data_IF_214273407322
#
_entry.id   IF_214273407322
#
_cell.length_a   1.000
_cell.length_b   1.000
_cell.length_c   1.000
_cell.angle_alpha   90.00
_cell.angle_beta   90.00
_cell.angle_gamma   90.00
#
_symmetry.space_group_name_H-M   'P 1'
#
loop_
_entity.id
_entity.type
_entity.pdbx_description
1 polymer ?
#
# COMPACT_ATOMS: atom_id res chain seq x y z
N UNK A 1 48.37 -73.05 25.81
CA UNK A 1 47.92 -74.29 25.79
C UNK A 1 46.58 -73.90 24.87
N UNK A 2 47.00 -74.69 23.35
CA UNK A 2 46.74 -75.47 22.37
C UNK A 2 45.73 -74.73 21.59
N UNK A 3 46.49 -74.65 20.50
CA UNK A 3 45.83 -75.21 19.41
C UNK A 3 44.71 -75.91 18.53
N UNK A 4 44.09 -75.65 17.36
CA UNK A 4 44.78 -75.48 16.29
C UNK A 4 43.93 -75.29 15.16
N UNK A 5 44.28 -74.92 14.05
CA UNK A 5 44.02 -74.57 12.69
C UNK A 5 43.85 -76.00 12.19
N UNK A 6 43.14 -76.71 10.66
CA UNK A 6 42.96 -75.56 9.39
C UNK A 6 41.83 -76.60 8.76
N UNK A 7 40.98 -75.97 8.17
CA UNK A 7 40.52 -76.05 6.93
C UNK A 7 40.04 -75.40 5.69
N UNK A 8 40.73 -75.40 4.57
CA UNK A 8 40.64 -75.42 2.81
C UNK A 8 39.80 -75.86 2.18
N UNK A 9 39.20 -75.16 1.18
CA UNK A 9 38.29 -75.66 0.57
C UNK A 9 37.55 -74.52 -0.78
N UNK A 10 38.43 -74.34 -1.83
CA UNK A 10 38.24 -74.11 -3.40
C UNK A 10 37.21 -73.54 -3.69
N UNK A 11 37.66 -72.08 -4.71
CA UNK A 11 37.88 -71.53 -5.31
C UNK A 11 36.24 -71.96 -6.36
N UNK A 12 35.27 -71.10 -7.14
CA UNK A 12 35.02 -71.09 -8.42
C UNK A 12 34.59 -69.48 -8.73
N UNK A 13 35.34 -69.41 -9.55
CA UNK A 13 35.22 -68.05 -10.87
C UNK A 13 33.63 -68.22 -11.44
N UNK A 14 32.92 -67.15 -11.13
CA UNK A 14 31.83 -66.83 -12.37
C UNK A 14 31.61 -65.33 -12.96
N UNK A 15 31.94 -65.47 -14.24
CA UNK A 15 31.87 -64.38 -15.22
C UNK A 15 30.78 -63.57 -14.29
N UNK A 16 31.53 -62.22 -14.69
CA UNK A 16 30.50 -60.60 -15.35
C UNK A 16 29.62 -61.15 -16.53
N UNK A 17 28.78 -59.97 -16.14
CA UNK A 17 27.36 -59.89 -17.49
C UNK A 17 27.30 -58.59 -16.94
N UNK A 18 27.35 -57.60 -17.34
CA UNK A 18 27.20 -56.08 -17.24
C UNK A 18 25.61 -55.43 -17.57
N UNK A 19 25.19 -55.03 -16.80
CA UNK A 19 23.49 -54.29 -16.49
C UNK A 19 23.95 -52.62 -17.08
N UNK A 20 22.49 -52.86 -17.49
CA UNK A 20 21.94 -52.00 -18.14
C UNK A 20 21.85 -51.14 -17.81
N UNK A 21 22.40 -49.24 -18.30
CA UNK A 21 22.35 -48.12 -17.57
C UNK A 21 20.19 -48.12 -18.16
N UNK A 22 19.51 -47.67 -17.42
CA UNK A 22 18.72 -47.30 -17.97
C UNK A 22 17.63 -46.47 -16.68
N UNK A 23 17.68 -45.31 -16.96
CA UNK A 23 16.61 -44.10 -16.55
C UNK A 23 16.50 -43.92 -14.84
N UNK A 24 17.18 -42.54 -14.57
CA UNK A 24 17.14 -41.63 -13.63
C UNK A 24 16.32 -40.97 -13.81
N UNK A 25 14.93 -41.04 -13.83
CA UNK A 25 13.67 -40.67 -13.55
C UNK A 25 13.85 -39.41 -13.11
N UNK A 26 14.29 -37.91 -13.45
CA UNK A 26 13.59 -36.19 -12.57
C UNK A 26 12.97 -36.62 -11.77
N UNK A 27 12.57 -36.63 -10.79
CA UNK A 27 11.09 -36.46 -9.83
C UNK A 27 11.45 -35.43 -9.79
N UNK A 28 10.92 -34.14 -10.46
CA UNK A 28 10.13 -32.97 -10.34
C UNK A 28 10.35 -32.56 -8.72
N UNK A 29 10.65 -32.66 -8.10
CA UNK A 29 10.32 -31.73 -6.66
C UNK A 29 8.97 -30.89 -7.09
N UNK A 30 7.75 -31.47 -7.05
CA UNK A 30 6.93 -30.46 -6.89
C UNK A 30 6.89 -30.22 -5.49
N UNK A 31 6.85 -28.76 -5.93
CA UNK A 31 7.34 -27.91 -4.41
C UNK A 31 5.75 -27.59 -3.30
N UNK A 32 6.27 -28.26 -2.51
CA UNK A 32 5.47 -28.18 -1.24
C UNK A 32 4.29 -26.87 -1.22
N UNK A 33 3.27 -26.75 -1.60
CA UNK A 33 2.22 -25.96 -1.39
C UNK A 33 2.25 -25.21 0.05
N UNK A 34 2.56 -24.22 0.05
CA UNK A 34 2.79 -23.49 1.24
C UNK A 34 1.55 -23.48 2.03
N UNK A 35 1.52 -23.90 3.77
CA UNK A 35 1.03 -23.99 4.57
C UNK A 35 -0.17 -22.49 4.45
N UNK A 36 -1.21 -22.37 5.34
CA UNK A 36 -2.24 -21.13 4.96
C UNK A 36 -1.16 -19.81 5.10
N UNK A 37 -0.16 -19.64 6.01
CA UNK A 37 1.06 -19.02 6.51
C UNK A 37 2.00 -18.35 5.53
N UNK A 38 2.00 -19.60 5.22
CA UNK A 38 3.01 -19.11 4.13
C UNK A 38 2.32 -18.36 2.71
N UNK A 39 1.46 -18.87 2.30
CA UNK A 39 0.83 -18.07 0.97
C UNK A 39 0.75 -16.76 1.70
N UNK A 40 0.00 -16.25 2.64
CA UNK A 40 -0.12 -15.09 3.05
C UNK A 40 1.05 -14.18 2.79
N UNK A 41 1.94 -14.64 3.34
CA UNK A 41 3.64 -13.82 3.30
C UNK A 41 4.00 -14.17 1.61
N UNK A 42 3.92 -15.28 0.85
CA UNK A 42 4.46 -14.82 -0.55
C UNK A 42 3.60 -14.07 -1.11
N UNK A 43 2.18 -13.84 -1.06
CA UNK A 43 1.06 -12.83 -1.23
C UNK A 43 1.84 -11.52 -1.31
N UNK A 44 2.05 -11.02 0.27
CA UNK A 44 2.64 -9.79 0.75
C UNK A 44 4.05 -9.97 -0.13
N UNK A 45 5.51 -10.40 -0.50
CA UNK A 45 6.19 -10.47 -0.88
C UNK A 45 6.10 -10.29 -2.59
N UNK A 46 5.28 -10.84 -3.28
CA UNK A 46 4.95 -10.67 -4.74
C UNK A 46 4.27 -9.35 -4.81
N UNK A 47 3.33 -8.75 -3.58
CA UNK A 47 2.78 -7.11 -3.77
C UNK A 47 3.75 -6.55 -3.46
N UNK A 48 4.23 -6.32 -2.47
CA UNK A 48 5.52 -5.44 -2.60
C UNK A 48 6.55 -5.25 -3.57
N UNK A 49 7.12 -6.47 -4.40
CA UNK A 49 7.90 -5.96 -4.97
C UNK A 49 6.98 -5.37 -6.90
N UNK A 50 5.80 -6.13 -7.01
CA UNK A 50 5.11 -5.62 -8.01
C UNK A 50 4.89 -3.87 -7.86
N UNK A 51 4.38 -3.76 -6.76
CA UNK A 51 3.68 -1.70 -6.16
C UNK A 51 4.85 -1.52 -6.37
N UNK A 52 6.30 -1.82 -6.27
CA UNK A 52 7.29 -1.04 -6.00
C UNK A 52 8.11 -0.91 -7.22
N UNK A 53 7.99 -1.69 -8.28
CA UNK A 53 8.40 -2.33 -9.66
C UNK A 53 6.90 -0.97 -10.70
N UNK A 54 6.05 -1.29 -10.42
CA UNK A 54 5.29 -1.27 -11.82
C UNK A 54 4.05 0.27 -11.32
N UNK A 55 4.23 0.45 -9.72
CA UNK A 55 3.52 1.15 -9.22
C UNK A 55 2.00 0.83 -8.65
N UNK A 56 0.80 1.46 -8.18
CA UNK A 56 -0.36 0.76 -7.74
C UNK A 56 -1.41 0.39 -8.87
N UNK A 57 -1.05 1.58 -9.87
CA UNK A 57 -2.41 1.27 -10.96
C UNK A 57 -2.06 0.41 -11.71
N UNK A 58 -0.97 0.01 -12.01
CA UNK A 58 -0.40 -0.60 -13.45
C UNK A 58 -0.12 -2.51 -12.61
N UNK A 59 -0.39 -2.87 -11.16
CA UNK A 59 -0.60 -3.77 -10.57
C UNK A 59 -1.28 -4.76 -10.81
N UNK A 60 -1.93 -5.74 -11.25
CA UNK A 60 -3.32 -6.61 -10.72
C UNK A 60 -3.12 -7.24 -9.81
N UNK A 61 -4.15 -7.68 -8.91
CA UNK A 61 -4.18 -8.57 -8.24
C UNK A 61 -4.01 -10.52 -8.77
N UNK A 62 -4.47 -10.42 -10.19
CA UNK A 62 -3.70 -11.60 -11.06
C UNK A 62 -2.68 -11.44 -11.65
N UNK A 63 -2.15 -10.89 -11.90
CA UNK A 63 -0.42 -10.32 -11.62
C UNK A 63 0.85 -11.08 -10.17
N UNK A 64 -0.01 -10.50 -9.57
CA UNK A 64 0.56 -10.47 -7.93
C UNK A 64 0.35 -11.93 -7.61
N UNK A 65 -0.78 -12.79 -7.55
CA UNK A 65 -1.10 -14.12 -7.31
C UNK A 65 -0.37 -14.74 -8.46
N UNK A 66 -0.32 -14.45 -9.94
CA UNK A 66 0.87 -15.49 -10.65
C UNK A 66 2.42 -15.69 -9.70
N UNK A 67 2.85 -14.63 -9.27
CA UNK A 67 4.32 -14.23 -8.84
C UNK A 67 4.32 -15.02 -7.36
N UNK A 68 3.23 -15.04 -6.70
CA UNK A 68 3.15 -15.82 -5.43
C UNK A 68 2.94 -17.33 -5.58
N UNK A 69 2.14 -17.37 -6.65
CA UNK A 69 2.26 -18.93 -7.20
C UNK A 69 1.05 -19.62 -6.40
N UNK A 70 -0.42 -18.85 -6.60
CA UNK A 70 -1.37 -18.89 -5.64
C UNK A 70 -2.54 -18.40 -6.52
N UNK A 71 -3.67 -19.12 -6.44
CA UNK A 71 -4.92 -18.70 -7.10
C UNK A 71 -5.73 -17.57 -7.24
N UNK A 72 -5.66 -16.36 -7.46
CA UNK A 72 -6.31 -14.68 -7.29
C UNK A 72 -7.63 -14.54 -6.23
N UNK A 73 -8.35 -15.97 -6.04
CA UNK A 73 -9.66 -15.93 -4.90
C UNK A 73 -8.83 -15.74 -4.18
N UNK A 74 -7.63 -16.80 -3.52
CA UNK A 74 -6.77 -16.75 -2.39
C UNK A 74 -6.43 -15.01 -1.91
N UNK A 75 -5.96 -14.35 -3.00
CA UNK A 75 -5.51 -13.09 -2.63
C UNK A 75 -6.68 -12.32 -1.87
N UNK A 76 -7.81 -12.15 -2.63
CA UNK A 76 -9.18 -11.79 -2.27
C UNK A 76 -9.94 -12.36 -1.03
N UNK A 77 -9.27 -13.16 -0.89
CA UNK A 77 -9.70 -13.74 0.78
C UNK A 77 -9.02 -13.72 1.90
N UNK A 78 -7.67 -13.44 1.14
CA UNK A 78 -6.68 -12.91 2.63
C UNK A 78 -6.76 -11.20 2.98
N UNK A 79 -6.90 -10.62 1.77
CA UNK A 79 -6.88 -9.19 2.15
C UNK A 79 -7.73 -8.11 1.04
N UNK A 80 -9.05 -8.57 0.79
CA UNK A 80 -9.74 -8.32 0.20
C UNK A 80 -9.58 -7.25 -1.05
N UNK A 81 -9.81 -6.12 -1.24
CA UNK A 81 -9.45 -5.19 -2.40
C UNK A 81 -8.15 -5.03 -2.50
N UNK A 82 -7.74 -4.58 -3.68
CA UNK A 82 -6.29 -3.87 -4.06
C UNK A 82 -5.87 -2.95 -2.94
N UNK A 83 -6.81 -2.15 -2.81
CA UNK A 83 -6.09 -0.82 -1.94
C UNK A 83 -5.62 -1.77 -0.41
N UNK A 84 -6.83 -2.67 0.03
CA UNK A 84 -6.49 -3.48 1.42
C UNK A 84 -5.36 -4.68 1.37
N UNK A 85 -5.16 -4.70 0.05
CA UNK A 85 -3.72 -5.59 -0.20
C UNK A 85 -2.13 -4.78 0.04
N UNK A 86 -3.04 -3.14 -0.64
CA UNK A 86 -1.48 -1.96 -0.33
C UNK A 86 -1.62 -2.00 0.77
N UNK A 87 -2.19 -1.44 1.31
CA UNK A 87 -2.15 -1.07 3.23
C UNK A 87 -1.84 -2.01 3.75
N UNK A 88 -2.14 -3.08 3.81
CA UNK A 88 -1.32 -4.57 4.56
C UNK A 88 0.47 -4.30 4.03
N UNK A 89 0.73 -4.19 2.61
CA UNK A 89 2.02 -3.97 2.09
C UNK A 89 3.22 -3.24 2.78
N UNK A 90 2.40 -1.81 3.30
CA UNK A 90 2.83 -0.68 3.82
C UNK A 90 2.66 -0.38 5.12
N UNK A 91 1.71 -1.74 5.29
CA UNK A 91 1.85 -1.49 7.04
C UNK A 91 0.73 -0.24 7.41
N UNK A 92 0.12 0.12 6.63
CA UNK A 92 -0.88 0.96 6.93
C UNK A 92 -1.70 1.16 8.54
N UNK A 93 -1.95 1.66 9.40
CA UNK A 93 -2.66 1.48 10.55
C UNK A 93 -4.08 1.50 10.61
N UNK A 94 -4.65 1.59 9.61
CA UNK A 94 -6.18 1.92 9.29
C UNK A 94 -6.54 1.29 7.78
N UNK A 95 -7.68 0.79 7.57
CA UNK A 95 -8.41 0.46 6.82
C UNK A 95 -8.83 1.37 5.78
N UNK A 96 -8.00 1.48 4.73
CA UNK A 96 -8.13 2.88 3.59
C UNK A 96 -9.66 2.42 3.14
N UNK A 97 -10.29 1.40 3.30
CA UNK A 97 -12.03 1.49 3.10
C UNK A 97 -12.74 2.41 3.94
N UNK A 98 -12.55 2.48 5.29
CA UNK A 98 -12.73 3.18 6.13
C UNK A 98 -13.18 4.75 5.49
N UNK A 99 -12.16 5.51 4.85
CA UNK A 99 -11.86 7.01 4.74
C UNK A 99 -12.56 6.41 2.53
N UNK A 100 -12.51 5.66 2.63
CA UNK A 100 -12.81 5.97 0.90
C UNK A 100 -14.42 5.69 0.59
N UNK A 101 -14.97 4.88 1.70
CA UNK A 101 -16.02 4.68 1.56
C UNK A 101 -17.33 6.43 2.35
N UNK A 102 -16.92 6.68 3.38
CA UNK A 102 -16.87 8.33 4.18
C UNK A 102 -16.85 8.89 3.00
N UNK A 103 -16.01 9.13 2.14
CA UNK A 103 -15.95 10.07 0.55
C UNK A 103 -16.88 10.11 -0.60
N UNK A 104 -17.22 8.55 -0.59
CA UNK A 104 -18.14 7.91 -1.76
C UNK A 104 -19.56 8.19 -1.47
N UNK A 105 -19.97 7.74 -0.24
CA UNK A 105 -21.26 8.12 0.54
C UNK A 105 -21.83 9.61 1.37
N UNK A 106 -20.83 10.66 0.84
CA UNK A 106 -21.22 12.07 1.36
C UNK A 106 -21.27 13.06 -0.13
N UNK A 107 -22.92 13.16 0.17
CA UNK A 107 -22.73 14.36 -1.05
C UNK A 107 -21.54 15.46 -1.11
N UNK A 108 -21.30 15.50 -2.58
CA UNK A 108 -20.07 17.22 -2.57
C UNK A 108 -20.03 17.76 -2.02
N UNK A 109 -21.05 18.35 -1.68
CA UNK A 109 -21.16 19.80 -0.60
C UNK A 109 -21.09 19.51 0.79
N UNK A 110 -20.85 18.68 1.28
CA UNK A 110 -20.70 18.10 2.36
C UNK A 110 -18.66 17.23 2.75
N UNK A 111 -18.66 17.09 1.50
CA UNK A 111 -17.76 16.32 1.65
C UNK A 111 -16.36 16.94 2.89
N UNK A 112 -16.20 17.98 3.08
CA UNK A 112 -15.31 18.60 3.64
C UNK A 112 -15.57 18.51 5.18
N UNK A 113 -16.54 18.44 5.80
CA UNK A 113 -16.85 18.29 6.67
C UNK A 113 -16.69 16.27 7.18
N UNK A 114 -17.33 15.92 6.07
CA UNK A 114 -16.94 14.40 6.03
C UNK A 114 -15.60 14.18 6.35
N UNK A 115 -14.90 14.76 5.74
CA UNK A 115 -13.18 14.66 5.53
C UNK A 115 -12.38 14.46 6.27
N UNK A 116 -13.17 16.14 7.67
CA UNK A 116 -12.38 16.43 8.74
C UNK A 116 -13.05 15.36 9.36
N UNK A 117 -14.18 15.11 9.77
CA UNK A 117 -14.84 14.41 11.19
C UNK A 117 -14.23 12.70 10.72
N UNK A 118 -14.16 12.31 9.49
CA UNK A 118 -13.22 10.85 9.55
C UNK A 118 -11.96 11.18 9.59
N UNK A 119 -11.22 11.63 9.45
CA UNK A 119 -9.74 11.93 9.68
C UNK A 119 -9.58 12.21 11.21
N UNK A 120 -10.06 12.97 11.50
CA UNK A 120 -9.81 13.59 13.13
C UNK A 120 -10.36 12.82 14.25
N UNK A 121 -11.40 11.64 13.77
CA UNK A 121 -11.84 10.27 14.48
C UNK A 121 -10.84 9.61 14.56
N UNK A 122 -10.57 9.02 13.54
CA UNK A 122 -9.35 8.15 13.34
C UNK A 122 -8.15 8.74 14.16
N UNK A 123 -7.71 9.81 14.13
CA UNK A 123 -6.49 10.49 14.91
C UNK A 123 -6.69 9.94 16.24
N UNK A 124 -7.56 10.56 16.93
CA UNK A 124 -8.17 10.49 18.22
C UNK A 124 -8.86 9.01 19.05
N UNK A 125 -8.59 8.15 17.75
CA UNK A 125 -9.20 6.36 17.64
C UNK A 125 -7.71 6.03 18.38
N UNK A 126 -8.10 4.48 18.86
CA UNK A 126 -6.45 4.26 19.25
C UNK A 126 -5.33 3.59 17.91
N UNK A 127 -6.32 3.59 17.01
CA UNK A 127 -5.63 3.87 15.34
C UNK A 127 -4.66 4.92 15.07
N UNK A 128 -4.99 5.54 15.56
CA UNK A 128 -4.34 7.03 15.93
C UNK A 128 -2.94 7.16 15.74
N UNK A 129 -2.17 6.44 16.76
CA UNK A 129 -0.59 6.06 17.26
C UNK A 129 -0.05 6.06 15.88
N UNK A 130 -0.25 4.92 15.20
CA UNK A 130 0.03 4.70 14.15
C UNK A 130 -0.10 5.37 13.05
N UNK A 131 -1.26 5.78 12.22
CA UNK A 131 -0.92 6.90 11.61
C UNK A 131 -0.41 8.19 12.06
N UNK A 132 -0.36 8.70 13.50
CA UNK A 132 0.95 9.88 13.93
C UNK A 132 2.06 9.50 13.40
N UNK A 133 2.64 8.10 14.03
CA UNK A 133 3.84 7.29 13.82
C UNK A 133 4.24 7.58 11.48
N UNK A 134 3.30 7.12 11.10
CA UNK A 134 3.54 7.55 9.73
C UNK A 134 3.87 8.81 9.05
N UNK A 135 2.87 9.96 9.86
CA UNK A 135 3.22 11.48 9.17
C UNK A 135 4.18 11.80 9.90
N UNK A 136 4.75 11.28 11.12
CA UNK A 136 6.40 11.81 11.72
C UNK A 136 7.25 11.16 10.98
N UNK A 137 7.22 10.37 10.29
CA UNK A 137 8.66 9.29 9.63
C UNK A 137 8.67 10.16 8.11
N UNK A 138 7.36 11.09 7.97
CA UNK A 138 7.51 11.94 6.37
C UNK A 138 7.82 12.97 6.88
N UNK A 139 7.60 13.50 7.51
CA UNK A 139 8.23 14.95 8.35
C UNK A 139 9.13 14.86 8.29
N UNK A 140 10.10 13.51 8.57
CA UNK A 140 11.79 13.52 9.40
C UNK A 140 12.56 13.06 7.97
N UNK A 141 11.84 13.17 7.11
CA UNK A 141 12.31 12.58 5.37
C UNK A 141 12.62 10.96 5.56
N UNK A 142 12.45 10.17 6.17
CA UNK A 142 12.38 8.52 6.33
C UNK A 142 11.58 7.84 5.93
N UNK A 143 10.04 8.58 5.46
CA UNK A 143 8.99 7.80 5.42
C UNK A 143 9.24 6.73 3.84
N UNK A 144 9.13 5.45 3.95
CA UNK A 144 9.05 4.73 2.89
C UNK A 144 8.30 4.59 1.65
N UNK A 145 8.83 4.77 0.61
CA UNK A 145 8.02 4.82 -1.01
C UNK A 145 7.44 4.71 -1.34
N UNK A 146 6.47 2.92 -0.97
CA UNK A 146 5.69 3.19 -1.29
C UNK A 146 4.82 3.25 -0.33
N UNK A 147 4.47 3.56 1.05
CA UNK A 147 3.61 4.57 1.74
C UNK A 147 3.12 6.19 1.18
N UNK A 148 4.32 6.66 0.69
CA UNK A 148 4.11 7.85 -0.06
C UNK A 148 3.40 7.70 -1.05
N UNK A 149 3.31 6.65 -2.19
CA UNK A 149 2.75 6.19 -2.79
C UNK A 149 1.62 5.61 -3.21
N UNK A 150 1.21 4.64 -1.46
CA UNK A 150 -0.27 4.59 -1.46
C UNK A 150 -0.84 5.82 -0.96
N UNK A 151 -0.61 6.32 -0.23
CA UNK A 151 -1.36 8.12 0.30
C UNK A 151 -1.76 8.98 -0.96
N UNK A 152 -0.68 9.09 -1.77
CA UNK A 152 -0.94 9.93 -3.03
C UNK A 152 -1.78 8.54 -4.18
N UNK A 153 -1.61 7.41 -4.85
CA UNK A 153 -2.17 6.90 -5.59
C UNK A 153 -3.78 6.50 -5.23
N UNK A 154 -3.76 5.66 -3.73
CA UNK A 154 -4.81 5.38 -3.35
C UNK A 154 -5.75 6.58 -2.29
N UNK A 155 -5.60 7.37 -2.24
CA UNK A 155 -6.43 8.48 -0.76
C UNK A 155 -6.59 9.42 -1.86
N UNK A 156 -5.33 10.14 -2.34
CA UNK A 156 -5.30 11.57 -2.79
C UNK A 156 -6.02 11.35 -4.38
N UNK A 157 -5.81 10.55 -5.12
CA UNK A 157 -6.67 9.75 -6.64
C UNK A 157 -7.85 9.81 -6.20
N UNK A 158 -8.27 9.30 -5.28
CA UNK A 158 -9.83 9.28 -4.96
C UNK A 158 -10.60 10.32 -5.18
N UNK A 159 -9.90 11.05 -3.62
CA UNK A 159 -10.49 12.82 -3.76
C UNK A 159 -10.43 13.13 -4.83
N UNK A 160 -9.38 13.18 -6.23
CA UNK A 160 -9.36 13.93 -6.65
C UNK A 160 -10.42 13.72 -7.77
N UNK A 161 -10.22 12.82 -8.23
CA UNK A 161 -11.30 11.88 -9.06
C UNK A 161 -12.94 11.90 -8.71
N UNK A 162 -13.40 12.25 -7.66
CA UNK A 162 -14.55 12.43 -7.02
C UNK A 162 -14.73 14.07 -7.60
N UNK A 163 -13.53 14.95 -7.22
CA UNK A 163 -13.77 16.30 -7.40
C UNK A 163 -13.76 17.17 -8.78
N UNK A 164 -12.95 16.39 -10.05
CA UNK A 164 -12.34 16.54 -10.73
C UNK A 164 -13.99 16.94 -12.00
N UNK A 165 -13.56 17.99 -12.97
CA UNK A 165 -14.69 18.70 -13.80
C UNK A 165 -13.69 18.81 -14.98
N UNK A 166 -14.27 19.29 -15.92
CA UNK A 166 -14.36 19.14 -17.12
C UNK A 166 -12.84 20.23 -17.42
N UNK A 167 -13.01 21.38 -16.43
CA UNK A 167 -12.35 22.55 -17.16
C UNK A 167 -11.34 22.26 -15.65
N UNK A 168 -11.38 21.50 -14.53
CA UNK A 168 -10.56 21.16 -13.42
C UNK A 168 -9.60 19.82 -13.02
N UNK A 169 -8.77 19.10 -13.55
CA UNK A 169 -8.90 18.17 -12.92
C UNK A 169 -8.61 17.67 -11.34
N UNK A 170 -8.67 18.50 -10.72
CA UNK A 170 -8.80 18.18 -9.20
C UNK A 170 -7.68 18.20 -8.87
N UNK A 171 -6.44 18.30 -9.03
CA UNK A 171 -5.27 18.07 -8.30
C UNK A 171 -4.91 19.04 -7.32
N UNK A 172 -4.91 20.17 -7.70
CA UNK A 172 -4.68 20.98 -6.54
C UNK A 172 -5.02 20.91 -5.78
N UNK A 173 -6.33 20.89 -6.01
CA UNK A 173 -7.94 20.98 -4.84
C UNK A 173 -7.63 20.31 -3.77
N UNK A 174 -7.31 18.84 -4.11
CA UNK A 174 -6.92 17.75 -3.58
C UNK A 174 -6.05 17.98 -2.70
N UNK A 175 -4.52 18.54 -3.41
CA UNK A 175 -3.39 18.95 -2.60
C UNK A 175 -3.78 19.49 -1.28
N UNK A 176 -4.75 20.98 -1.34
CA UNK A 176 -5.02 21.41 -0.67
C UNK A 176 -5.47 21.12 0.19
N UNK A 177 -6.61 20.47 0.35
CA UNK A 177 -7.60 19.46 1.16
C UNK A 177 -6.42 19.21 2.07
N UNK A 178 -5.40 18.25 1.32
CA UNK A 178 -4.64 17.55 1.89
C UNK A 178 -3.59 18.32 2.77
N UNK A 179 -3.00 19.26 2.38
CA UNK A 179 -2.00 20.20 3.25
C UNK A 179 -2.64 21.03 4.67
N UNK A 180 -3.86 20.90 4.45
CA UNK A 180 -4.77 21.42 5.50
C UNK A 180 -4.88 20.43 6.79
N UNK A 181 -5.03 19.15 6.45
CA UNK A 181 -5.21 17.99 7.08
C UNK A 181 -4.46 17.48 7.81
N UNK A 182 -3.56 17.43 6.86
CA UNK A 182 -1.95 17.33 7.34
C UNK A 182 -1.77 18.14 9.20
N UNK A 183 -1.66 19.60 8.58
CA UNK A 183 -1.69 20.58 9.46
C UNK A 183 -2.45 20.60 10.67
N UNK A 184 -3.33 20.38 10.55
CA UNK A 184 -4.26 19.82 11.73
C UNK A 184 -3.79 18.83 12.16
N UNK A 185 -3.69 17.91 11.86
CA UNK A 185 -3.18 16.65 12.46
C UNK A 185 -1.37 17.04 13.17
N UNK A 186 -1.00 17.91 12.36
CA UNK A 186 0.16 18.27 13.10
C UNK A 186 0.41 19.02 14.78
N UNK A 187 -0.88 20.60 14.13
CA UNK A 187 -0.78 21.18 15.27
C UNK A 187 -1.63 20.44 16.53
N UNK A 188 -2.62 19.55 16.48
CA UNK A 188 -3.21 18.81 17.32
C UNK A 188 -2.78 17.40 17.97
N UNK A 189 -1.83 16.64 17.23
CA UNK A 189 -1.26 14.85 17.87
C UNK A 189 0.19 15.61 17.67
N UNK A 190 0.51 16.14 17.47
CA UNK A 190 2.38 16.37 17.37
C UNK A 190 2.71 17.16 17.87
N UNK A 191 2.42 18.59 17.51
CA UNK A 191 2.83 20.22 18.37
C UNK A 191 2.14 20.37 19.14
N UNK A 192 1.02 20.14 19.57
CA UNK A 192 -0.47 19.88 20.62
C UNK A 192 -0.06 21.13 21.46
N UNK A 193 -0.83 22.07 19.90
CA UNK A 193 -1.04 23.63 20.06
C UNK A 193 -2.14 23.80 20.40
N UNK A 194 -2.72 24.38 22.04
CA UNK A 194 -3.81 24.65 21.68
C UNK A 194 -4.73 26.36 21.25
N UNK A 195 -5.69 26.11 21.54
CA UNK A 195 -6.99 25.15 21.52
C UNK A 195 -7.08 24.02 21.01
N UNK A 196 -6.76 23.95 19.42
CA UNK A 196 -6.75 23.14 18.69
C UNK A 196 -6.34 21.38 18.81
N UNK A 197 -5.67 21.28 20.10
CA UNK A 197 -5.52 20.03 20.60
C UNK A 197 -6.12 19.48 21.18
N UNK A 198 -7.29 20.12 22.15
CA UNK A 198 -8.27 19.59 23.31
C UNK A 198 -9.40 20.35 22.47
N UNK A 199 -9.74 20.38 21.49
CA UNK A 199 -11.10 21.20 20.82
C UNK A 199 -11.88 19.90 20.51
N UNK A 200 -13.06 19.85 21.20
CA UNK A 200 -14.32 18.68 20.87
C UNK A 200 -14.25 18.86 18.89
N UNK A 201 -14.72 17.88 18.92
CA UNK A 201 -14.31 17.08 17.52
C UNK A 201 -15.85 17.66 16.46
N UNK A 202 -16.63 17.67 16.68
CA UNK A 202 -17.98 18.74 16.43
C UNK A 202 -17.39 20.39 16.45
N UNK A 203 -16.97 20.98 17.01
CA UNK A 203 -16.23 22.26 16.88
C UNK A 203 -15.15 22.74 15.80
N UNK A 204 -14.36 21.43 16.14
CA UNK A 204 -12.92 21.52 14.74
C UNK A 204 -13.94 21.36 13.77
N UNK A 205 -14.74 20.15 13.27
CA UNK A 205 -15.48 20.36 12.16
C UNK A 205 -16.37 21.39 11.40
N UNK A 206 -16.91 22.25 12.36
CA UNK A 206 -17.36 23.25 12.11
C UNK A 206 -16.50 24.08 12.22
N UNK A 207 -14.73 24.28 12.50
CA UNK A 207 -14.35 25.77 12.36
C UNK A 207 -13.23 24.94 10.81
N UNK A 208 -12.86 23.94 10.53
CA UNK A 208 -12.09 23.38 9.83
C UNK A 208 -13.21 22.83 8.72
N UNK A 209 -13.94 22.18 8.35
CA UNK A 209 -14.38 21.52 7.51
C UNK A 209 -14.82 22.81 6.02
N UNK A 210 -15.09 23.52 6.33
CA UNK A 210 -15.95 24.79 5.28
C UNK A 210 -15.15 25.33 4.63
N UNK A 211 -13.75 25.34 5.41
CA UNK A 211 -11.79 25.66 4.59
C UNK A 211 -12.11 24.88 3.46
N UNK A 212 -11.52 23.63 4.15
CA UNK A 212 -11.46 21.91 3.41
C UNK A 212 -12.73 21.93 2.30
N UNK A 213 -13.99 22.16 2.28
CA UNK A 213 -15.15 21.92 1.45
C UNK A 213 -14.68 23.04 0.15
N UNK A 214 -14.53 24.37 0.59
CA UNK A 214 -13.81 25.48 -0.44
C UNK A 214 -12.48 25.32 -1.12
N UNK A 215 -11.74 24.18 -1.00
CA UNK A 215 -10.46 23.26 -1.24
C UNK A 215 -11.09 22.89 -2.39
N UNK A 216 -12.25 21.62 -1.77
CA UNK A 216 -12.37 20.81 -2.82
C UNK A 216 -13.20 21.41 -3.81
N UNK A 217 -14.32 21.86 -3.47
CA UNK A 217 -15.48 22.18 -4.20
C UNK A 217 -15.50 24.04 -4.56
N UNK A 218 -14.91 24.78 -3.76
CA UNK A 218 -15.23 25.81 -4.03
C UNK A 218 -14.50 26.81 -5.05
N UNK A 219 -14.75 28.19 -5.07
CA UNK A 219 -13.89 29.15 -5.89
C UNK A 219 -12.27 29.22 -5.16
N UNK A 220 -11.86 29.05 -6.02
CA UNK A 220 -9.77 29.15 -5.87
C UNK A 220 -9.35 29.99 -6.32
N UNK A 221 -9.74 31.53 -5.88
CA UNK A 221 -9.71 32.76 -6.39
C UNK A 221 -9.84 33.23 -7.73
N UNK A 222 -10.56 33.90 -7.85
CA UNK A 222 -10.82 34.62 -9.34
C UNK A 222 -9.98 35.12 -10.36
N UNK A 223 -8.63 35.44 -9.95
CA UNK A 223 -7.61 36.10 -10.42
C UNK A 223 -5.95 34.97 -10.52
N UNK A 224 -6.23 33.38 -10.77
CA UNK A 224 -5.04 33.29 -10.78
C UNK A 224 -4.66 33.29 -12.01
N UNK A 225 -2.95 34.01 -12.12
CA UNK A 225 -2.40 34.72 -13.58
C UNK A 225 -1.83 33.37 -13.82
N UNK A 226 -2.23 33.27 -15.37
CA UNK A 226 -1.91 31.66 -16.15
C UNK A 226 -0.37 31.43 -15.50
N UNK A 227 0.04 30.35 -14.94
CA UNK A 227 0.95 29.67 -15.16
C UNK A 227 1.94 29.86 -16.30
N UNK A 228 2.50 30.80 -16.96
CA UNK A 228 2.75 31.06 -18.16
C UNK A 228 3.99 29.55 -18.50
N UNK A 229 3.76 28.89 -19.42
CA UNK A 229 4.24 27.74 -20.15
C UNK A 229 5.42 28.70 -20.13
N UNK A 230 7.29 27.90 -19.77
CA UNK A 230 8.35 28.48 -20.22
C UNK A 230 8.00 28.51 -21.34
N UNK A 231 8.68 30.19 -21.61
CA UNK A 231 8.44 30.78 -22.40
C UNK A 231 10.73 29.77 -23.47
N UNK A 232 10.26 29.33 -24.71
CA UNK A 232 11.21 29.26 -25.71
C UNK A 232 11.72 30.21 -25.84
N UNK A 233 12.76 30.80 -25.06
CA UNK A 233 13.56 31.77 -25.81
C UNK A 233 14.40 31.42 -26.81
N UNK A 234 13.76 31.44 -28.50
CA UNK A 234 14.81 31.55 -29.36
C UNK A 234 15.72 32.52 -29.59
N UNK A 235 16.92 31.72 -28.82
CA UNK A 235 18.10 32.44 -29.04
C UNK A 235 18.72 32.66 -30.73
N UNK A 236 17.81 33.39 -31.47
CA UNK A 236 18.69 33.57 -32.92
C UNK A 236 19.39 34.32 -32.80
N UNK A 237 20.80 34.79 -32.72
CA UNK A 237 21.90 35.22 -33.36
C UNK A 237 23.23 34.95 -33.05
#
# INVERSE_FOLDING_TARGET
MSAATPGSGAARTRRERPADTRGTANTTRTGRRPGRSGAKQAILEAARARFADTGFDKTSIRAIAADAGVDPALVHHYFGTKQQLFAAVVQFPVDPEIILRAMDDTPLDQLGDSLVRTAVGIWDSPAGAGVIAVVRSFLGGSGPELTRTFLMEVILERIRARIATPDDDGRVRANLAASQMVGILVARKIAMLEPIATMPLPELVALVGPTVQRYLTGELGADRPAVGAPGIQDSAN
#
